data_IF_480794272478
#
_entry.id   IF_480794272478
#
_cell.length_a   1.000
_cell.length_b   1.000
_cell.length_c   1.000
_cell.angle_alpha   90.00
_cell.angle_beta   90.00
_cell.angle_gamma   90.00
#
_symmetry.space_group_name_H-M   'P 1'
#
loop_
_entity.id
_entity.type
_entity.pdbx_description
1 polymer ?
#
# COMPACT_ATOMS: atom_id res chain seq x y z
N UNK A 1 22.26 -9.75 36.00
CA UNK A 1 21.72 -10.12 34.41
C UNK A 1 21.34 -11.94 34.65
N UNK A 2 19.92 -12.06 34.66
CA UNK A 2 19.84 -13.41 35.33
C UNK A 2 20.14 -14.01 34.07
N UNK A 3 20.76 -15.35 34.11
CA UNK A 3 21.39 -16.36 33.11
C UNK A 3 20.09 -17.61 32.65
N UNK A 4 19.07 -17.22 31.37
CA UNK A 4 18.59 -17.64 31.07
C UNK A 4 18.88 -19.03 30.81
N UNK A 5 18.08 -20.30 30.92
CA UNK A 5 18.65 -21.82 30.84
C UNK A 5 18.41 -21.98 29.43
N UNK A 6 19.57 -22.35 29.32
CA UNK A 6 20.58 -22.72 27.76
C UNK A 6 19.89 -23.80 27.41
N UNK A 7 18.87 -24.41 27.93
CA UNK A 7 18.29 -25.59 26.86
C UNK A 7 16.66 -25.10 26.11
N UNK A 8 16.36 -24.51 26.29
CA UNK A 8 15.36 -23.67 25.81
C UNK A 8 15.43 -22.67 24.48
N UNK A 9 16.52 -21.48 24.40
CA UNK A 9 17.24 -21.47 23.45
C UNK A 9 17.69 -21.98 22.10
N UNK A 10 18.40 -23.48 22.88
CA UNK A 10 19.38 -24.14 21.96
C UNK A 10 18.10 -25.17 21.12
N UNK A 11 16.85 -25.07 21.33
CA UNK A 11 15.21 -25.94 20.77
C UNK A 11 14.60 -24.90 19.93
N UNK A 12 14.78 -23.70 20.48
CA UNK A 12 13.87 -22.55 19.85
C UNK A 12 14.79 -22.32 18.15
N UNK A 13 16.22 -22.25 18.41
CA UNK A 13 17.36 -21.91 17.26
C UNK A 13 16.77 -23.26 16.42
N UNK A 14 17.22 -24.57 16.91
CA UNK A 14 16.81 -25.84 16.38
C UNK A 14 15.71 -25.87 15.15
N UNK A 15 14.22 -25.20 15.81
CA UNK A 15 13.30 -25.05 15.33
C UNK A 15 13.30 -24.19 14.13
N UNK A 16 13.36 -23.09 14.33
CA UNK A 16 13.88 -21.97 13.07
C UNK A 16 14.90 -22.90 11.76
N UNK A 17 15.86 -23.18 12.62
CA UNK A 17 17.10 -23.69 11.36
C UNK A 17 16.41 -24.39 10.01
N UNK A 18 15.48 -25.69 10.42
CA UNK A 18 14.39 -25.88 9.97
C UNK A 18 14.27 -25.36 9.27
N UNK A 19 13.27 -24.09 8.91
CA UNK A 19 12.47 -23.37 8.28
C UNK A 19 13.41 -22.41 7.69
N UNK A 20 14.31 -21.96 7.98
CA UNK A 20 15.06 -20.42 7.40
C UNK A 20 16.75 -20.83 6.82
N UNK A 21 17.18 -21.72 7.72
CA UNK A 21 18.75 -22.42 7.43
C UNK A 21 19.62 -21.24 8.29
N UNK A 22 20.75 -21.88 8.83
CA UNK A 22 21.63 -21.59 10.34
C UNK A 22 21.56 -20.00 10.34
N UNK A 23 22.04 -18.90 9.69
CA UNK A 23 22.45 -17.43 9.60
C UNK A 23 20.73 -16.91 9.59
N UNK A 24 19.86 -16.87 9.44
CA UNK A 24 18.53 -16.06 9.58
C UNK A 24 18.35 -16.89 10.57
N UNK A 25 18.25 -17.99 11.14
CA UNK A 25 17.50 -18.62 12.42
C UNK A 25 18.16 -17.74 13.37
N UNK A 26 19.45 -17.63 13.45
CA UNK A 26 20.20 -17.26 14.44
C UNK A 26 20.03 -15.53 14.72
N UNK A 27 19.54 -14.75 13.45
CA UNK A 27 19.50 -13.62 13.67
C UNK A 27 17.96 -13.42 13.74
N UNK A 28 17.25 -13.71 13.51
CA UNK A 28 15.86 -13.48 13.83
C UNK A 28 15.36 -14.60 14.84
N UNK A 29 16.00 -15.09 15.90
CA UNK A 29 15.54 -15.74 16.99
C UNK A 29 16.24 -14.24 17.94
N UNK A 30 17.04 -13.81 17.59
CA UNK A 30 17.53 -12.41 18.16
C UNK A 30 16.39 -11.45 18.06
N UNK A 31 15.68 -11.17 17.00
CA UNK A 31 15.03 -10.04 16.53
C UNK A 31 13.41 -10.38 17.62
N UNK A 32 13.44 -11.98 17.45
CA UNK A 32 12.10 -12.60 18.23
C UNK A 32 12.01 -12.14 19.65
N UNK A 33 13.27 -12.09 20.06
CA UNK A 33 13.35 -12.42 21.77
C UNK A 33 13.47 -11.19 22.04
N UNK A 34 14.06 -10.09 21.24
CA UNK A 34 13.60 -8.87 21.84
C UNK A 34 12.57 -8.15 21.77
N UNK A 35 11.70 -8.45 20.91
CA UNK A 35 10.07 -8.10 20.60
C UNK A 35 9.64 -8.65 21.88
N UNK A 36 9.76 -10.15 21.80
CA UNK A 36 9.13 -10.78 23.32
C UNK A 36 9.15 -9.53 24.47
N UNK A 37 10.69 -9.60 24.75
CA UNK A 37 10.88 -8.47 26.08
C UNK A 37 10.20 -6.99 25.93
N UNK A 38 10.28 -6.60 25.09
CA UNK A 38 9.60 -5.18 24.68
C UNK A 38 8.17 -5.21 25.05
N UNK A 39 7.62 -5.95 24.32
CA UNK A 39 5.81 -6.48 24.22
C UNK A 39 5.40 -6.69 26.12
N UNK A 40 6.64 -7.22 26.69
CA UNK A 40 6.17 -8.01 28.19
C UNK A 40 6.49 -6.50 28.91
N UNK A 41 7.23 -5.57 28.77
CA UNK A 41 7.23 -4.40 29.52
C UNK A 41 6.52 -3.51 29.27
N UNK A 42 6.03 -3.69 28.16
CA UNK A 42 4.75 -2.55 28.21
C UNK A 42 3.53 -3.26 28.87
N UNK A 43 3.42 -4.41 28.51
CA UNK A 43 1.76 -5.05 29.34
C UNK A 43 2.24 -4.91 30.85
N UNK A 44 3.24 -4.95 31.43
CA UNK A 44 3.82 -4.39 33.06
C UNK A 44 3.13 -3.06 32.86
N UNK A 45 3.81 -2.32 32.32
CA UNK A 45 3.45 -0.43 32.19
C UNK A 45 1.91 0.14 31.77
N UNK A 46 0.99 -1.14 31.43
CA UNK A 46 -0.45 -1.09 31.26
C UNK A 46 -1.08 -1.35 32.37
N UNK A 47 -0.18 -2.23 33.54
CA UNK A 47 -1.55 -2.51 34.18
C UNK A 47 -1.19 -1.71 35.21
N UNK A 48 -2.46 -1.41 36.30
CA UNK A 48 -3.00 -0.42 37.21
C UNK A 48 -2.08 -0.12 38.16
N UNK A 49 -1.70 0.94 38.52
CA UNK A 49 -0.75 0.94 39.86
C UNK A 49 -0.44 0.22 41.00
N UNK A 50 -1.94 0.21 41.69
CA UNK A 50 -1.83 -0.90 42.46
C UNK A 50 -1.60 -2.40 41.97
N UNK A 51 -1.56 -2.74 40.52
CA UNK A 51 -1.05 -4.30 40.77
C UNK A 51 0.37 -4.32 40.02
N UNK A 52 0.99 -3.12 40.46
CA UNK A 52 2.40 -2.79 39.80
C UNK A 52 3.03 -3.68 41.15
N UNK A 53 3.17 -4.59 41.46
CA UNK A 53 4.03 -5.12 42.52
C UNK A 53 5.14 -4.74 43.16
N UNK A 54 5.48 -4.11 43.94
CA UNK A 54 6.60 -3.67 44.65
C UNK A 54 7.35 -4.84 45.91
N UNK A 55 7.93 -5.84 44.56
CA UNK A 55 8.50 -6.75 45.13
C UNK A 55 9.90 -7.64 44.02
N UNK A 56 10.69 -6.86 44.16
CA UNK A 56 11.96 -7.85 43.47
C UNK A 56 12.16 -8.79 44.44
N UNK A 57 11.64 -10.03 44.15
CA UNK A 57 11.85 -11.03 44.96
C UNK A 57 12.13 -12.27 44.09
N UNK A 58 13.15 -13.12 44.20
CA UNK A 58 13.47 -14.19 42.81
C UNK A 58 12.38 -14.82 42.44
N UNK A 59 11.23 -15.40 42.86
CA UNK A 59 9.89 -15.67 42.78
C UNK A 59 9.20 -14.86 41.69
N UNK A 60 9.10 -13.26 41.49
CA UNK A 60 9.13 -12.48 40.03
C UNK A 60 10.16 -12.63 39.11
N UNK A 61 11.42 -12.55 39.35
CA UNK A 61 11.97 -13.26 38.17
C UNK A 61 12.18 -14.63 37.51
N UNK A 62 11.49 -15.47 38.42
CA UNK A 62 11.22 -16.94 37.85
C UNK A 62 9.84 -16.51 36.95
N UNK A 63 9.04 -15.96 37.68
CA UNK A 63 7.54 -15.84 36.46
C UNK A 63 7.99 -15.05 35.54
N UNK A 64 8.85 -13.79 35.30
CA UNK A 64 8.83 -13.30 33.90
C UNK A 64 9.88 -13.92 33.15
N UNK A 65 10.81 -14.91 33.39
CA UNK A 65 11.17 -15.74 32.81
C UNK A 65 10.09 -16.43 32.18
N UNK A 66 9.49 -17.21 32.57
CA UNK A 66 8.46 -18.28 32.07
C UNK A 66 7.64 -17.32 31.34
N UNK A 67 6.94 -16.29 31.51
CA UNK A 67 6.22 -15.49 30.55
C UNK A 67 7.07 -15.39 28.82
N UNK A 68 8.51 -14.82 29.40
CA UNK A 68 9.03 -14.72 28.24
C UNK A 68 8.99 -15.73 27.43
N UNK A 69 9.64 -16.93 28.02
CA UNK A 69 9.91 -18.46 27.29
C UNK A 69 8.36 -18.92 26.68
N UNK A 70 7.37 -18.36 27.24
CA UNK A 70 6.17 -19.02 26.48
C UNK A 70 5.86 -18.18 25.46
N UNK A 71 5.82 -16.69 25.51
CA UNK A 71 6.03 -15.70 24.36
C UNK A 71 7.00 -16.06 23.00
N UNK A 72 8.32 -16.09 23.88
CA UNK A 72 9.00 -16.42 22.16
C UNK A 72 8.77 -17.30 22.12
N UNK A 73 8.88 -19.00 22.27
CA UNK A 73 8.08 -19.98 21.74
C UNK A 73 7.15 -19.97 20.76
N UNK A 74 5.60 -19.33 21.33
CA UNK A 74 4.69 -19.12 20.33
C UNK A 74 5.18 -18.16 19.24
N UNK A 75 6.04 -17.10 19.44
CA UNK A 75 6.23 -16.35 18.02
C UNK A 75 7.52 -16.81 17.22
N UNK A 76 8.52 -17.95 17.36
CA UNK A 76 9.24 -18.82 17.15
C UNK A 76 8.49 -19.80 16.11
N UNK A 77 7.19 -20.59 17.18
CA UNK A 77 6.28 -21.59 15.71
C UNK A 77 5.36 -20.90 14.92
N UNK A 78 5.42 -19.25 15.09
CA UNK A 78 4.67 -18.58 13.51
C UNK A 78 5.40 -18.76 13.24
N UNK A 79 6.75 -18.29 13.19
CA UNK A 79 7.99 -17.92 12.22
C UNK A 79 8.35 -18.85 11.36
N UNK A 80 8.33 -20.28 12.09
CA UNK A 80 8.33 -21.66 11.74
C UNK A 80 7.32 -22.38 10.95
N UNK A 81 6.11 -22.00 10.97
CA UNK A 81 4.90 -21.83 9.69
C UNK A 81 5.11 -20.96 8.83
N UNK A 82 6.53 -20.52 8.73
CA UNK A 82 6.11 -19.61 7.58
C UNK A 82 5.92 -18.11 7.72
N UNK A 83 5.18 -17.49 8.61
CA UNK A 83 4.48 -16.43 9.02
C UNK A 83 5.62 -15.47 8.93
N UNK A 84 5.46 -14.12 8.19
CA UNK A 84 6.72 -13.15 7.71
C UNK A 84 7.29 -12.42 8.89
N UNK A 85 8.23 -12.63 9.37
CA UNK A 85 8.97 -11.70 10.86
C UNK A 85 7.97 -10.46 11.00
N UNK A 86 8.03 -9.75 10.33
CA UNK A 86 7.71 -8.78 10.28
C UNK A 86 6.09 -8.55 10.70
N UNK A 87 5.13 -9.41 10.54
CA UNK A 87 4.54 -9.58 10.92
C UNK A 87 4.14 -10.01 12.11
N UNK A 88 4.89 -10.74 13.03
CA UNK A 88 5.09 -11.42 14.11
C UNK A 88 5.29 -10.54 14.70
N UNK A 89 6.99 -9.65 14.72
CA UNK A 89 7.08 -8.12 15.42
C UNK A 89 6.10 -6.65 15.33
N UNK A 90 5.72 -6.70 14.18
CA UNK A 90 4.70 -5.78 13.95
C UNK A 90 3.42 -5.68 14.98
N UNK A 91 3.07 -6.99 15.32
CA UNK A 91 1.66 -6.55 16.22
C UNK A 91 1.58 -5.57 17.09
N UNK A 92 -0.05 -5.38 17.22
CA UNK A 92 -0.45 -4.40 17.95
C UNK A 92 0.48 -3.74 19.18
N UNK A 93 0.75 -4.62 19.82
CA UNK A 93 1.58 -4.70 20.98
C UNK A 93 2.90 -4.37 21.22
N UNK A 94 3.64 -4.61 20.15
CA UNK A 94 5.14 -4.86 20.32
C UNK A 94 5.72 -3.46 19.47
N UNK A 95 5.28 -2.95 18.82
CA UNK A 95 6.13 -1.72 17.75
C UNK A 95 5.20 -0.77 17.57
N UNK A 96 4.95 0.41 18.46
CA UNK A 96 3.97 2.22 18.42
C UNK A 96 4.97 2.76 17.15
N UNK A 97 6.58 2.55 16.93
CA UNK A 97 7.02 3.26 16.31
C UNK A 97 7.42 2.30 14.86
N UNK A 98 6.71 1.08 14.51
CA UNK A 98 6.81 0.58 13.51
C UNK A 98 7.93 -0.18 13.49
N UNK A 99 8.11 -1.58 12.02
CA UNK A 99 8.60 -2.81 12.32
C UNK A 99 9.23 -2.95 11.25
N UNK A 100 9.03 -2.08 10.52
CA UNK A 100 9.63 -2.66 8.51
C UNK A 100 10.40 -0.61 7.98
N UNK A 101 12.16 -0.96 8.41
CA UNK A 101 12.72 0.08 7.28
C UNK A 101 12.13 0.46 6.13
N UNK A 102 12.00 1.89 5.81
CA UNK A 102 11.69 2.12 4.47
C UNK A 102 12.32 3.87 4.42
N UNK A 103 13.17 4.33 4.02
CA UNK A 103 14.30 5.20 3.87
C UNK A 103 14.18 5.62 5.81
N UNK A 104 14.40 6.54 5.95
CA UNK A 104 14.46 7.39 6.98
C UNK A 104 13.26 6.93 7.98
N UNK A 105 12.22 6.08 7.59
CA UNK A 105 11.56 5.95 8.19
C UNK A 105 11.19 4.75 9.05
N UNK A 106 10.55 3.79 9.88
CA UNK A 106 9.81 2.92 10.33
C UNK A 106 8.73 2.87 10.53
N UNK A 107 8.23 1.81 9.44
CA UNK A 107 7.07 1.67 9.59
C UNK A 107 6.24 0.44 9.75
N UNK A 108 4.91 1.13 10.35
CA UNK A 108 4.29 -0.57 10.71
C UNK A 108 3.60 -1.53 9.88
N UNK A 109 3.52 -2.70 10.09
CA UNK A 109 3.14 -3.75 9.20
C UNK A 109 2.05 -4.80 10.17
N UNK A 110 1.09 -5.47 8.89
CA UNK A 110 0.21 -5.95 9.81
C UNK A 110 0.29 -7.08 8.70
N UNK A 111 -0.67 -8.07 8.92
CA UNK A 111 -1.80 -8.99 7.96
C UNK A 111 -2.49 -8.46 7.77
N UNK A 112 -3.35 -8.19 6.36
CA UNK A 112 -2.51 -9.07 5.12
C UNK A 112 -2.54 -8.10 4.16
N UNK A 113 -1.89 -6.75 4.26
CA UNK A 113 -0.86 -6.18 3.88
C UNK A 113 0.21 -6.10 3.50
N UNK A 114 0.89 -5.99 2.07
CA UNK A 114 1.55 -6.76 1.60
C UNK A 114 2.94 -5.18 2.45
N UNK A 115 3.85 -5.55 2.54
CA UNK A 115 5.23 -5.67 3.67
C UNK A 115 5.71 -4.52 2.51
N UNK A 116 6.21 -3.29 2.50
CA UNK A 116 7.07 -2.56 1.81
C UNK A 116 8.50 -3.38 1.51
N UNK A 117 8.68 -3.44 -0.06
CA UNK A 117 10.13 -3.97 -0.12
C UNK A 117 11.19 -3.35 -0.75
N UNK A 118 11.93 -3.42 -0.89
CA UNK A 118 13.66 -2.74 -0.58
C UNK A 118 13.58 -1.80 -1.94
N UNK A 119 13.35 -2.81 -2.93
CA UNK A 119 12.86 -2.46 -4.14
C UNK A 119 12.34 -1.05 -4.28
N UNK A 120 10.98 -0.91 -3.45
CA UNK A 120 10.35 0.28 -3.40
C UNK A 120 10.82 1.19 -3.00
N UNK A 121 11.46 1.09 -1.78
CA UNK A 121 12.31 2.13 -0.94
C UNK A 121 12.98 3.09 -1.91
N UNK A 122 14.14 1.78 -2.90
CA UNK A 122 15.18 2.86 -3.48
C UNK A 122 14.64 3.78 -4.13
N UNK A 123 13.87 2.88 -5.72
CA UNK A 123 13.20 4.18 -6.26
C UNK A 123 12.63 5.11 -5.66
N UNK A 124 11.68 4.49 -4.71
CA UNK A 124 10.97 6.19 -3.97
C UNK A 124 12.43 7.09 -3.58
N UNK A 125 13.33 6.80 -2.89
CA UNK A 125 14.25 8.00 -2.71
C UNK A 125 15.01 8.56 -4.08
N UNK A 126 14.88 7.77 -5.01
CA UNK A 126 15.41 8.73 -6.47
C UNK A 126 14.13 9.39 -6.98
N UNK A 127 12.42 9.12 -6.70
CA UNK A 127 11.93 10.20 -6.64
C UNK A 127 12.25 11.26 -5.81
N UNK A 128 13.01 11.14 -4.79
CA UNK A 128 12.83 12.53 -3.87
C UNK A 128 13.69 13.13 -4.38
N UNK A 129 15.11 12.98 -5.05
CA UNK A 129 15.97 13.32 -5.81
C UNK A 129 15.65 14.02 -7.23
N UNK A 130 14.98 13.39 -7.55
CA UNK A 130 14.21 14.08 -9.34
C UNK A 130 13.89 15.21 -9.31
N UNK A 131 12.38 14.94 -8.35
CA UNK A 131 12.05 16.14 -7.82
C UNK A 131 12.48 17.03 -6.58
N UNK A 132 12.30 18.51 -6.68
CA UNK A 132 13.04 19.33 -5.48
C UNK A 132 11.63 20.39 -5.01
N UNK A 133 10.77 19.84 -4.57
CA UNK A 133 9.22 20.10 -3.57
C UNK A 133 10.32 21.65 -3.25
N UNK A 134 9.29 23.08 -3.08
CA UNK A 134 9.41 23.93 -2.19
C UNK A 134 8.39 24.29 -1.80
N UNK A 135 8.38 25.40 -0.93
CA UNK A 135 7.14 26.18 -0.52
C UNK A 135 6.07 27.05 -2.07
N UNK A 136 7.32 27.53 -2.41
CA UNK A 136 6.26 28.29 -3.75
C UNK A 136 6.40 27.16 -4.83
N UNK A 137 7.05 25.94 -4.47
CA UNK A 137 7.04 25.42 -5.98
C UNK A 137 6.56 23.67 -5.18
N UNK A 138 4.80 23.82 -4.84
CA UNK A 138 4.55 22.77 -3.86
C UNK A 138 3.60 21.78 -4.75
N UNK A 139 4.07 20.14 -4.47
CA UNK A 139 3.93 19.02 -5.11
C UNK A 139 2.49 18.55 -4.65
N UNK A 140 1.53 18.02 -5.72
CA UNK A 140 0.76 17.13 -5.28
C UNK A 140 0.71 16.05 -5.71
N UNK A 141 1.05 14.65 -4.73
CA UNK A 141 1.23 13.68 -5.10
C UNK A 141 -0.15 12.45 -4.92
N UNK A 142 -0.36 11.78 -6.20
CA UNK A 142 -1.21 10.72 -6.22
C UNK A 142 -0.85 9.38 -6.08
N UNK A 143 -1.22 8.45 -5.15
CA UNK A 143 -0.16 7.16 -4.90
C UNK A 143 -1.93 6.14 -4.76
N UNK A 144 -1.37 5.55 -6.22
CA UNK A 144 -2.53 4.34 -5.95
C UNK A 144 -1.54 3.00 -5.72
N UNK A 145 -2.84 2.28 -5.31
CA UNK A 145 -2.56 1.09 -4.83
C UNK A 145 -1.45 0.81 -3.59
N UNK A 146 -1.96 2.32 -2.59
CA UNK A 146 -0.86 3.06 -1.35
C UNK A 146 -0.25 1.93 -0.43
N UNK A 147 -1.14 0.64 -0.22
CA UNK A 147 -1.08 -0.10 0.90
C UNK A 147 -0.51 0.35 2.33
N UNK A 148 0.74 0.52 2.65
CA UNK A 148 1.00 0.52 3.96
C UNK A 148 1.31 2.55 4.04
N UNK A 149 1.21 3.08 3.02
CA UNK A 149 1.80 4.61 2.71
C UNK A 149 2.77 4.47 2.50
N UNK A 150 3.32 3.54 2.03
CA UNK A 150 4.92 3.88 2.34
C UNK A 150 6.17 4.87 1.40
N UNK A 151 5.40 5.08 -0.20
CA UNK A 151 6.20 5.84 -0.87
C UNK A 151 5.83 7.31 -0.65
N UNK A 152 4.27 7.61 -0.41
CA UNK A 152 3.97 8.91 0.06
C UNK A 152 4.25 9.47 1.45
N UNK A 153 4.69 8.93 2.46
CA UNK A 153 5.30 8.65 3.84
C UNK A 153 6.67 9.06 3.26
N UNK A 154 7.27 8.57 2.89
CA UNK A 154 8.61 8.85 2.39
C UNK A 154 8.96 10.25 1.52
N UNK A 155 8.46 10.18 0.65
CA UNK A 155 8.33 11.68 -0.08
C UNK A 155 7.74 12.71 1.50
N UNK A 156 6.94 12.89 1.57
CA UNK A 156 6.63 13.78 2.70
C UNK A 156 7.44 13.88 4.10
N UNK A 157 8.70 13.20 3.92
CA UNK A 157 9.59 13.33 5.06
C UNK A 157 10.88 13.52 4.59
N UNK A 158 11.13 13.55 3.07
CA UNK A 158 12.26 13.61 2.46
C UNK A 158 12.27 14.85 2.09
N UNK A 159 10.91 16.03 1.88
CA UNK A 159 11.00 16.95 0.94
C UNK A 159 10.87 17.99 2.28
N UNK A 160 10.78 19.42 1.93
CA UNK A 160 10.54 20.43 3.14
C UNK A 160 9.25 20.40 3.34
N UNK A 161 8.78 20.46 4.77
CA UNK A 161 7.60 20.77 5.10
C UNK A 161 6.67 21.93 4.55
N UNK A 162 5.64 21.65 4.27
CA UNK A 162 4.69 22.43 3.59
C UNK A 162 4.49 22.28 2.26
N UNK A 163 5.59 21.80 1.68
CA UNK A 163 5.73 21.43 0.03
C UNK A 163 5.26 20.12 -0.50
N UNK A 164 4.38 19.78 0.68
CA UNK A 164 3.82 18.28 -0.14
C UNK A 164 2.43 18.07 0.43
N UNK A 165 1.49 17.76 -0.72
CA UNK A 165 0.04 17.42 -0.27
C UNK A 165 0.21 16.02 -0.78
N UNK A 166 0.11 14.93 -0.38
CA UNK A 166 -0.68 13.35 -0.93
C UNK A 166 -1.70 12.87 -0.65
N UNK A 167 -2.23 12.08 -1.52
CA UNK A 167 -3.44 11.46 -1.23
C UNK A 167 -2.84 9.55 -1.39
N UNK A 168 -3.24 8.90 -0.90
CA UNK A 168 -2.90 7.55 -1.17
C UNK A 168 -4.25 6.71 -1.56
N UNK A 169 -4.23 6.39 -2.66
CA UNK A 169 -5.70 5.24 -3.12
C UNK A 169 -5.34 3.62 -2.54
N UNK A 170 -5.89 3.34 -2.02
CA UNK A 170 -6.50 1.65 -1.76
C UNK A 170 -7.29 0.90 -2.04
N UNK A 171 -8.24 -0.05 -2.51
CA UNK A 171 -9.51 -0.78 -2.59
C UNK A 171 -9.68 -1.76 -0.73
N UNK A 172 -8.67 -2.01 -0.58
CA UNK A 172 -8.36 -2.52 1.28
C UNK A 172 -8.50 -1.82 2.18
N UNK A 173 -9.39 -1.87 2.75
CA UNK A 173 -9.73 -1.05 3.77
C UNK A 173 -8.69 -1.36 5.09
N UNK A 174 -8.05 -2.60 5.30
CA UNK A 174 -6.62 -3.28 6.09
C UNK A 174 -5.81 -1.99 5.65
N UNK A 175 -5.68 -1.99 3.71
CA UNK A 175 -4.41 -1.27 3.63
C UNK A 175 -4.59 0.48 4.23
N UNK A 176 -5.96 1.16 4.10
CA UNK A 176 -6.56 2.17 4.52
C UNK A 176 -5.98 2.87 6.10
N UNK A 177 -6.62 1.69 6.69
CA UNK A 177 -6.25 1.38 8.07
C UNK A 177 -4.89 1.70 8.40
N UNK A 178 -4.15 0.89 8.12
CA UNK A 178 -2.40 0.51 7.90
C UNK A 178 -1.75 1.84 7.56
N UNK A 179 -1.87 2.00 6.45
CA UNK A 179 -1.28 3.53 5.67
C UNK A 179 -2.19 4.84 6.59
N UNK A 180 -3.19 5.14 7.54
CA UNK A 180 -4.02 5.56 8.09
C UNK A 180 -3.01 5.97 9.40
N UNK A 181 -2.64 4.47 9.85
CA UNK A 181 -1.93 4.66 11.46
C UNK A 181 -0.50 4.75 11.42
N UNK A 182 0.49 4.63 9.86
CA UNK A 182 1.48 5.20 9.44
C UNK A 182 1.40 6.21 9.33
N UNK A 183 0.26 7.21 8.86
CA UNK A 183 0.75 8.54 9.12
C UNK A 183 0.41 9.16 9.82
N UNK A 184 -0.29 9.06 10.88
CA UNK A 184 0.01 9.35 12.44
C UNK A 184 1.16 8.78 13.25
N UNK A 185 1.56 8.02 13.05
CA UNK A 185 2.72 7.71 13.77
C UNK A 185 3.67 8.40 12.55
N UNK A 186 4.11 8.81 11.91
CA UNK A 186 4.95 9.75 11.06
C UNK A 186 4.71 11.20 11.48
N UNK A 187 3.70 11.88 11.83
CA UNK A 187 3.15 12.98 12.42
C UNK A 187 2.40 13.55 11.46
N UNK A 188 1.47 12.83 10.46
CA UNK A 188 1.15 13.31 9.38
C UNK A 188 -0.50 13.63 9.82
N UNK A 189 -1.34 14.44 9.66
CA UNK A 189 -2.80 14.12 9.35
C UNK A 189 -3.26 13.61 8.27
N UNK A 190 -4.31 12.10 8.87
CA UNK A 190 -4.95 11.86 7.64
C UNK A 190 -6.64 11.83 7.75
N UNK A 191 -6.92 13.10 8.40
CA UNK A 191 -8.05 13.06 8.57
C UNK A 191 -8.88 13.70 7.25
N UNK A 192 -9.22 13.17 6.68
CA UNK A 192 -10.24 13.46 5.65
C UNK A 192 -11.03 15.16 6.26
N UNK A 193 -10.92 15.89 5.32
CA UNK A 193 -11.86 17.41 5.13
C UNK A 193 -12.58 17.19 5.54
N UNK A 194 -13.48 17.93 6.63
CA UNK A 194 -14.89 17.57 7.06
C UNK A 194 -15.95 18.21 5.97
N UNK A 195 -16.44 16.91 5.50
CA UNK A 195 -17.50 17.12 4.29
C UNK A 195 -18.75 18.16 4.98
N UNK A 196 -18.90 19.93 4.03
CA UNK A 196 -19.63 20.61 4.60
C UNK A 196 -20.98 20.16 4.61
N UNK A 197 -21.93 20.59 5.67
CA UNK A 197 -22.75 19.90 5.89
C UNK A 197 -24.10 20.60 4.80
N UNK A 198 -23.53 21.19 3.64
CA UNK A 198 -24.43 22.09 2.87
C UNK A 198 -23.99 21.98 1.48
N UNK A 199 -23.85 20.73 1.25
CA UNK A 199 -24.09 20.06 -0.31
C UNK A 199 -25.66 19.80 -0.75
N UNK A 200 -26.51 20.18 -0.78
CA UNK A 200 -27.78 19.78 -1.06
C UNK A 200 -27.69 18.57 -2.21
N UNK A 201 -27.60 17.26 -2.30
CA UNK A 201 -27.55 16.31 -3.25
C UNK A 201 -28.50 16.25 -4.70
N UNK A 202 -29.05 17.09 -4.51
CA UNK A 202 -29.90 17.77 -6.31
C UNK A 202 -29.06 18.77 -6.70
N UNK A 203 -28.89 19.46 -6.46
CA UNK A 203 -28.11 20.93 -6.89
C UNK A 203 -27.14 20.52 -7.53
N UNK A 204 -26.70 21.10 -8.87
CA UNK A 204 -25.73 21.70 -9.89
C UNK A 204 -24.34 21.80 -9.13
N UNK A 205 -23.49 20.92 -9.49
CA UNK A 205 -22.14 21.35 -8.40
C UNK A 205 -22.04 22.96 -8.25
N UNK A 206 -21.68 23.58 -7.22
CA UNK A 206 -21.42 25.09 -7.14
C UNK A 206 -19.82 25.42 -7.74
N UNK A 207 -19.87 26.58 -8.54
CA UNK A 207 -18.38 26.86 -9.25
C UNK A 207 -17.42 26.60 -8.25
N UNK A 208 -16.30 26.11 -8.93
CA UNK A 208 -14.96 26.26 -7.00
C UNK A 208 -14.69 27.43 -7.47
N UNK A 209 -15.00 28.02 -5.91
CA UNK A 209 -14.19 29.09 -5.18
C UNK A 209 -12.46 29.07 -5.23
N UNK A 210 -11.90 29.75 -6.09
CA UNK A 210 -10.69 29.81 -6.15
C UNK A 210 -9.94 30.37 -5.05
N UNK A 211 -11.30 31.43 -4.16
CA UNK A 211 -10.56 31.61 -2.70
C UNK A 211 -11.04 31.38 -1.52
N UNK A 212 -11.65 29.84 -1.57
CA UNK A 212 -11.91 29.16 -0.55
C UNK A 212 -10.22 28.46 -0.06
N UNK A 213 -9.85 29.18 0.27
CA UNK A 213 -8.56 29.28 1.11
C UNK A 213 -8.73 28.86 2.71
N UNK A 214 -8.24 27.58 3.20
CA UNK A 214 -8.79 27.38 4.59
C UNK A 214 -9.04 28.49 5.49
N UNK A 215 -10.15 28.42 5.83
CA UNK A 215 -10.17 29.32 7.18
C UNK A 215 -9.44 28.94 8.49
N UNK A 216 -8.30 29.59 8.15
CA UNK A 216 -7.13 29.09 9.19
C UNK A 216 -8.24 29.99 10.65
N UNK A 217 -8.47 29.35 11.91
CA UNK A 217 -8.96 29.69 12.92
C UNK A 217 -7.78 30.99 14.00
N UNK A 218 -8.80 32.04 14.12
CA UNK A 218 -8.38 32.80 14.48
C UNK A 218 -7.80 32.82 15.84
N UNK A 219 -6.55 33.19 15.73
CA UNK A 219 -6.00 33.72 17.46
C UNK A 219 -4.84 32.76 18.17
N UNK A 220 -4.38 31.78 17.88
CA UNK A 220 -3.55 31.64 18.41
C UNK A 220 -1.99 32.15 18.65
N UNK A 221 -1.45 32.34 20.02
CA UNK A 221 0.23 32.89 19.06
C UNK A 221 1.18 31.33 19.53
N UNK A 222 1.33 30.92 17.95
CA UNK A 222 2.30 30.13 17.91
C UNK A 222 2.36 29.90 16.21
N UNK A 223 3.47 30.49 15.85
CA UNK A 223 3.72 30.33 14.25
C UNK A 223 3.53 28.95 13.68
N UNK A 224 2.45 28.29 13.83
CA UNK A 224 2.07 26.69 12.80
C UNK A 224 2.68 26.92 11.74
N UNK A 225 3.90 26.02 11.73
CA UNK A 225 4.70 25.98 10.87
C UNK A 225 4.33 25.00 10.01
N UNK A 226 3.70 24.92 8.27
CA UNK A 226 2.88 24.31 7.59
C UNK A 226 3.70 23.29 7.42
N UNK A 227 3.00 22.05 7.52
CA UNK A 227 3.31 20.90 7.39
C UNK A 227 2.95 20.30 5.95
N UNK A 228 3.87 18.83 5.60
CA UNK A 228 3.75 18.30 4.36
C UNK A 228 2.22 16.78 4.89
N UNK A 229 1.40 16.78 4.37
CA UNK A 229 0.15 16.26 4.64
C UNK A 229 0.19 14.75 3.60
N UNK A 230 -0.75 13.98 4.24
CA UNK A 230 -0.68 12.55 3.44
C UNK A 230 -2.68 12.28 4.15
N UNK A 231 -3.46 12.08 3.16
CA UNK A 231 -4.61 11.48 3.31
C UNK A 231 -4.65 10.31 2.93
N UNK A 232 -5.67 9.39 2.79
CA UNK A 232 -6.08 8.23 2.57
C UNK A 232 -7.28 8.24 2.00
N UNK A 233 -7.73 7.30 1.02
CA UNK A 233 -9.37 7.12 0.25
C UNK A 233 -9.01 5.61 -0.29
N UNK A 234 -10.28 5.10 0.55
CA UNK A 234 -10.79 3.78 0.05
C UNK A 234 -11.62 3.69 -1.17
N UNK A 235 -11.05 3.31 -2.37
CA UNK A 235 -11.44 3.63 -3.42
C UNK A 235 -10.92 2.32 -4.42
N UNK A 236 -12.09 1.78 -5.70
CA UNK A 236 -11.58 0.93 -6.15
C UNK A 236 -10.88 1.48 -7.77
N UNK A 237 -9.74 1.38 -8.15
CA UNK A 237 -9.05 1.81 -9.35
C UNK A 237 -10.22 1.54 -10.62
N UNK A 238 -10.60 0.65 -10.37
CA UNK A 238 -11.40 0.16 -11.67
C UNK A 238 -12.93 -0.02 -11.65
N UNK A 239 -13.48 1.07 -10.36
CA UNK A 239 -14.40 1.39 -10.45
C UNK A 239 -14.77 2.58 -11.63
N UNK A 240 -16.40 2.57 -12.29
CA UNK A 240 -16.48 3.75 -13.43
C UNK A 240 -16.54 5.11 -13.02
N UNK A 241 -17.11 5.33 -11.90
CA UNK A 241 -16.92 6.87 -10.81
C UNK A 241 -15.10 7.30 -10.24
N UNK A 242 -14.40 6.29 -10.61
CA UNK A 242 -12.93 6.68 -9.88
C UNK A 242 -12.37 7.82 -10.87
N UNK A 243 -12.77 8.18 -11.87
CA UNK A 243 -12.16 9.40 -12.63
C UNK A 243 -12.77 10.37 -12.14
N UNK A 244 -14.26 10.17 -12.08
CA UNK A 244 -15.20 11.89 -11.39
C UNK A 244 -14.65 12.07 -9.77
N UNK A 245 -14.38 10.86 -8.86
CA UNK A 245 -13.46 10.88 -7.91
C UNK A 245 -12.51 11.80 -7.96
N UNK A 246 -11.53 11.75 -8.58
CA UNK A 246 -9.76 12.14 -8.28
C UNK A 246 -10.14 13.83 -9.34
N UNK A 247 -10.84 14.01 -9.84
CA UNK A 247 -11.32 15.27 -11.06
C UNK A 247 -11.55 16.45 -9.46
N UNK A 248 -12.53 15.57 -8.75
CA UNK A 248 -12.97 16.15 -7.83
C UNK A 248 -12.56 16.54 -6.81
N UNK A 249 -11.33 15.93 -6.65
CA UNK A 249 -10.71 15.81 -5.11
C UNK A 249 -9.73 17.16 -5.53
N UNK A 250 -9.40 17.75 -4.33
CA UNK A 250 -8.79 19.50 -4.25
C UNK A 250 -7.06 19.48 -4.49
N UNK A 251 -6.41 18.03 -4.70
CA UNK A 251 -5.54 18.14 -5.28
C UNK A 251 -5.06 17.78 -6.89
N UNK A 252 -6.51 17.75 -7.13
CA UNK A 252 -5.88 17.75 -8.64
C UNK A 252 -6.05 19.38 -9.39
N UNK A 253 -5.11 19.73 -10.31
CA UNK A 253 -4.12 18.52 -10.78
C UNK A 253 -2.88 17.99 -10.27
N UNK A 254 -2.47 16.70 -10.07
CA UNK A 254 -1.21 16.10 -9.59
C UNK A 254 -0.17 16.22 -10.26
N UNK A 255 1.22 16.71 -9.39
CA UNK A 255 2.48 16.58 -9.54
C UNK A 255 3.71 15.70 -10.27
N UNK A 256 3.03 14.73 -9.57
CA UNK A 256 3.80 13.47 -9.15
C UNK A 256 2.21 12.10 -8.85
N UNK A 257 2.30 11.28 -9.57
CA UNK A 257 1.81 9.75 -9.22
C UNK A 257 2.30 8.94 -9.84
N UNK A 258 2.56 8.22 -8.28
CA UNK A 258 3.18 6.95 -7.85
C UNK A 258 2.41 5.59 -8.18
N UNK A 259 2.72 4.33 -8.20
CA UNK A 259 1.81 3.37 -7.76
C UNK A 259 2.98 2.15 -8.11
N UNK A 260 2.59 1.14 -6.86
CA UNK A 260 3.51 -0.31 -6.70
C UNK A 260 1.97 -1.19 -7.13
N UNK A 261 1.81 -1.63 -7.94
CA UNK A 261 0.43 -1.80 -8.52
C UNK A 261 0.44 -3.52 -8.29
N UNK A 262 -0.24 -4.27 -7.70
CA UNK A 262 -0.32 -5.99 -8.25
C UNK A 262 0.28 -6.27 -9.71
N UNK A 263 1.07 -7.15 -10.10
CA UNK A 263 1.60 -7.28 -11.34
C UNK A 263 1.54 -8.77 -11.64
N UNK A 264 1.79 -9.62 -10.53
CA UNK A 264 2.05 -10.85 -10.66
C UNK A 264 0.95 -12.14 -11.56
N UNK A 265 1.37 -12.46 -12.64
CA UNK A 265 0.16 -13.25 -12.68
C UNK A 265 -0.41 -14.68 -12.12
N UNK A 266 -1.44 -15.04 -12.56
CA UNK A 266 -1.76 -15.89 -11.60
C UNK A 266 -0.74 -17.26 -11.47
N UNK A 267 -0.78 -17.57 -12.89
CA UNK A 267 0.61 -18.54 -13.10
C UNK A 267 1.90 -18.94 -12.22
N UNK A 268 2.13 -17.25 -11.90
CA UNK A 268 3.49 -17.16 -11.30
C UNK A 268 3.08 -16.74 -9.49
N UNK A 269 1.77 -16.59 -9.28
CA UNK A 269 1.50 -16.33 -7.70
C UNK A 269 1.42 -17.46 -7.36
N UNK A 270 0.87 -19.13 -7.74
CA UNK A 270 1.10 -20.18 -7.21
C UNK A 270 2.42 -20.68 -6.87
N UNK A 271 3.23 -20.14 -7.49
CA UNK A 271 4.72 -20.36 -7.33
C UNK A 271 5.37 -19.75 -6.31
N UNK A 272 4.86 -18.09 -5.88
CA UNK A 272 5.42 -17.53 -4.69
C UNK A 272 5.86 -18.42 -3.39
N UNK A 273 6.81 -17.97 -2.65
CA UNK A 273 7.10 -18.39 -1.38
C UNK A 273 6.08 -18.54 -0.60
N UNK A 274 6.03 -19.20 0.23
CA UNK A 274 4.40 -19.41 0.72
C UNK A 274 4.37 -18.04 2.20
N UNK A 275 5.43 -17.80 2.66
CA UNK A 275 5.60 -16.42 3.55
C UNK A 275 4.58 -15.88 2.85
N UNK A 276 4.93 -15.10 1.22
CA UNK A 276 4.46 -13.94 0.76
C UNK A 276 2.76 -14.51 0.67
N UNK A 277 2.56 -15.82 0.05
CA UNK A 277 1.61 -16.29 -0.62
C UNK A 277 -0.08 -16.20 0.40
N UNK A 278 1.08 -17.13 1.19
CA UNK A 278 0.24 -17.40 2.67
C UNK A 278 -0.22 -16.30 3.12
N UNK A 279 0.32 -15.55 3.24
CA UNK A 279 0.18 -14.25 4.69
C UNK A 279 0.12 -12.71 4.09
N UNK A 280 0.26 -12.45 2.93
CA UNK A 280 -0.02 -11.34 2.10
C UNK A 280 -0.82 -10.91 1.08
N UNK A 281 -1.90 -10.22 1.10
CA UNK A 281 -3.16 -10.32 0.05
C UNK A 281 -3.26 -10.54 -1.07
N UNK A 282 -3.53 -11.58 -1.67
CA UNK A 282 -3.69 -11.68 -3.14
C UNK A 282 -3.98 -10.46 -3.97
N UNK A 283 -4.78 -9.80 -3.53
CA UNK A 283 -5.31 -8.65 -4.04
C UNK A 283 -4.20 -7.20 -4.63
N UNK A 284 -3.00 -7.57 -3.49
CA UNK A 284 -2.10 -6.90 -3.33
C UNK A 284 -1.05 -7.39 -4.63
N UNK A 285 -0.98 -8.32 -4.84
CA UNK A 285 -0.11 -9.24 -5.34
C UNK A 285 -0.32 -9.29 -6.85
N UNK A 286 -1.76 -10.00 -7.14
CA UNK A 286 -2.12 -10.69 -8.15
C UNK A 286 -2.34 -9.44 -9.63
N UNK A 287 -2.00 -9.81 -10.77
CA UNK A 287 -2.35 -8.16 -11.47
C UNK A 287 -3.27 -8.33 -12.36
N UNK A 288 -3.90 -8.92 -12.25
CA UNK A 288 -5.39 -9.87 -13.24
C UNK A 288 -6.59 -9.09 -12.65
N UNK A 289 -7.22 -8.05 -13.12
CA UNK A 289 -8.67 -7.02 -12.91
C UNK A 289 -9.69 -8.56 -12.21
N UNK A 290 -9.89 -7.93 -11.18
CA UNK A 290 -11.23 -8.70 -10.73
C UNK A 290 -12.30 -8.83 -11.97
N UNK A 291 -12.74 -10.02 -12.33
CA UNK A 291 -13.91 -10.37 -13.39
C UNK A 291 -14.71 -9.48 -13.19
N UNK A 292 -15.23 -8.53 -14.20
CA UNK A 292 -16.23 -7.57 -14.21
C UNK A 292 -17.97 -7.68 -13.64
N UNK A 293 -18.37 -7.62 -13.27
CA UNK A 293 -19.71 -8.04 -12.39
C UNK A 293 -19.72 -8.51 -11.37
N UNK A 294 -18.48 -8.76 -10.09
CA UNK A 294 -18.91 -9.29 -9.21
C UNK A 294 -18.90 -8.45 -8.10
N UNK A 295 -19.89 -7.25 -7.67
CA UNK A 295 -20.09 -7.10 -6.39
C UNK A 295 -19.86 -8.00 -5.57
N UNK A 296 -18.68 -7.49 -4.51
CA UNK A 296 -18.53 -8.09 -3.31
C UNK A 296 -19.56 -9.39 -2.71
N UNK A 297 -19.56 -10.46 -2.79
CA UNK A 297 -19.92 -11.64 -2.40
C UNK A 297 -19.73 -11.37 -0.62
N UNK A 298 -20.31 -11.15 0.21
CA UNK A 298 -20.31 -11.22 1.51
C UNK A 298 -19.25 -12.51 2.39
N UNK A 299 -18.43 -12.74 2.81
CA UNK A 299 -18.06 -13.83 3.70
C UNK A 299 -18.37 -15.04 4.01
N UNK A 300 -19.20 -15.81 3.61
CA UNK A 300 -19.55 -16.85 3.61
C UNK A 300 -19.47 -17.82 4.62
N UNK A 301 -20.11 -17.93 6.30
CA UNK A 301 -19.90 -19.14 6.84
C UNK A 301 -20.90 -20.01 6.44
N UNK A 302 -19.87 -21.50 6.74
CA UNK A 302 -20.52 -22.73 6.03
C UNK A 302 -21.18 -23.47 5.33
N UNK A 303 -21.17 -24.69 4.91
CA UNK A 303 -21.96 -26.02 5.26
C UNK A 303 -22.62 -26.48 3.55
N UNK A 304 -22.59 -27.57 3.14
CA UNK A 304 -23.01 -28.76 2.99
C UNK A 304 -23.37 -28.52 1.51
N UNK A 305 -22.35 -29.50 0.23
CA UNK A 305 -22.84 -30.59 -0.60
C UNK A 305 -24.07 -30.30 -1.73
N UNK A 306 -24.06 -31.22 -2.66
CA UNK A 306 -24.01 -31.03 -4.02
C UNK A 306 -25.57 -31.94 -4.59
N UNK A 307 -25.96 -30.68 -6.03
CA UNK A 307 -26.43 -31.77 -6.34
C UNK A 307 -26.26 -31.22 -8.44
N UNK A 308 -26.45 -32.14 -9.09
CA UNK A 308 -26.42 -31.90 -10.56
C UNK A 308 -26.98 -31.49 -11.49
N UNK A 309 -26.94 -30.73 -12.31
CA UNK A 309 -28.04 -31.00 -13.20
C UNK A 309 -27.26 -30.77 -14.50
N UNK A 310 -27.39 -31.19 -15.51
CA UNK A 310 -26.92 -31.46 -17.17
C UNK A 310 -27.99 -30.85 -17.87
N UNK A 311 -27.48 -29.55 -19.22
CA UNK A 311 -28.06 -30.22 -20.47
C UNK A 311 -27.48 -28.99 -21.34
N UNK A 312 -27.03 -29.88 -22.48
CA UNK A 312 -26.68 -28.73 -23.25
C UNK A 312 -27.03 -28.04 -24.56
N UNK A 313 -26.39 -27.57 -25.20
CA UNK A 313 -26.53 -25.65 -25.96
C UNK A 313 -26.92 -26.32 -27.26
N UNK A 314 -27.88 -25.47 -28.19
CA UNK A 314 -28.04 -25.72 -29.78
C UNK A 314 -28.40 -23.91 -30.36
N UNK A 315 -28.77 -23.21 -31.47
CA UNK A 315 -28.55 -22.36 -31.73
C UNK A 315 -29.61 -21.61 -32.22
N UNK A 316 -29.05 -19.99 -32.74
CA UNK A 316 -29.56 -19.19 -33.53
C UNK A 316 -30.92 -18.08 -33.55
N UNK A 317 -30.35 -16.85 -33.81
CA UNK A 317 -31.04 -15.92 -34.57
C UNK A 317 -30.20 -14.53 -34.89
N UNK A 318 -29.41 -14.27 -35.88
CA UNK A 318 -29.33 -12.82 -36.33
C UNK A 318 -30.47 -12.18 -36.94
N UNK A 319 -30.39 -10.93 -37.42
CA UNK A 319 -29.45 -9.92 -36.78
C UNK A 319 -30.13 -8.35 -36.89
N UNK A 320 -29.46 -7.22 -36.17
CA UNK A 320 -29.99 -5.82 -37.25
C UNK A 320 -29.08 -4.76 -36.48
N UNK A 321 -28.64 -4.23 -37.22
CA UNK A 321 -27.44 -2.96 -36.93
C UNK A 321 -28.66 -1.92 -36.41
N UNK A 322 -28.22 -1.52 -35.55
CA UNK A 322 -28.32 0.24 -35.01
C UNK A 322 -26.77 0.81 -34.62
N UNK A 323 -26.75 2.51 -35.20
CA UNK A 323 -25.48 2.69 -34.51
C UNK A 323 -26.00 3.67 -33.60
N UNK A 324 -24.73 3.40 -32.54
CA UNK A 324 -25.00 4.19 -31.14
C UNK A 324 -23.74 4.79 -31.27
N UNK A 325 -23.78 6.23 -30.64
CA UNK A 325 -22.37 7.08 -30.53
C UNK A 325 -21.61 6.51 -29.35
N UNK A 326 -20.50 6.50 -29.15
CA UNK A 326 -19.41 6.00 -28.22
C UNK A 326 -19.29 4.22 -27.87
N UNK A 327 -18.83 3.71 -28.71
CA UNK A 327 -18.09 2.46 -28.91
C UNK A 327 -17.90 2.29 -27.21
N UNK A 328 -17.94 1.49 -25.82
CA UNK A 328 -17.67 1.21 -24.95
C UNK A 328 -16.19 0.64 -25.44
N UNK A 329 -15.11 1.07 -24.80
CA UNK A 329 -13.78 0.37 -24.73
C UNK A 329 -14.05 -1.05 -24.30
N UNK A 330 -13.89 -1.44 -25.66
CA UNK A 330 -14.34 -3.09 -25.71
C UNK A 330 -13.09 -4.28 -24.72
N UNK A 331 -13.38 -4.54 -23.86
CA UNK A 331 -12.72 -5.16 -23.00
C UNK A 331 -11.55 -6.08 -23.54
N UNK A 332 -10.40 -6.26 -23.77
CA UNK A 332 -9.29 -6.90 -24.13
C UNK A 332 -9.33 -8.04 -23.79
N UNK A 333 -9.33 -9.39 -24.32
CA UNK A 333 -9.43 -10.35 -24.03
C UNK A 333 -8.41 -10.45 -22.84
N UNK A 334 -9.61 -11.21 -21.78
CA UNK A 334 -8.79 -10.95 -20.25
C UNK A 334 -7.18 -12.25 -20.33
N UNK A 335 -6.24 -11.64 -20.68
CA UNK A 335 -4.90 -12.55 -20.82
C UNK A 335 -4.27 -12.45 -19.38
N UNK A 336 -4.02 -13.47 -18.67
CA UNK A 336 -3.18 -13.35 -17.57
C UNK A 336 -1.83 -13.31 -17.37
N UNK A 337 -1.33 -11.82 -18.06
CA UNK A 337 -0.03 -11.62 -18.00
C UNK A 337 0.26 -10.75 -17.19
N UNK A 338 -0.59 -10.42 -16.41
CA UNK A 338 -0.68 -9.25 -14.57
C UNK A 338 -0.50 -7.94 -15.69
N UNK A 339 -0.97 -7.15 -16.59
CA UNK A 339 -0.60 -6.27 -16.73
C UNK A 339 -2.04 -5.34 -17.16
N UNK A 340 -3.01 -5.90 -16.39
CA UNK A 340 -4.22 -4.95 -16.55
C UNK A 340 -3.97 -3.77 -15.71
N UNK A 341 -3.54 -3.87 -14.36
CA UNK A 341 -3.40 -2.48 -13.38
C UNK A 341 -2.73 -1.36 -14.50
N UNK A 342 -1.95 -1.98 -15.27
CA UNK A 342 -1.25 -0.59 -16.49
C UNK A 342 -2.27 -0.31 -16.95
N UNK A 343 -2.58 -1.21 -17.41
CA UNK A 343 -3.78 -0.53 -18.76
C UNK A 343 -5.05 0.23 -18.55
N UNK A 344 -5.35 -0.15 -16.99
CA UNK A 344 -6.11 0.88 -16.07
C UNK A 344 -5.70 2.65 -15.69
N UNK A 345 -4.40 1.95 -15.70
CA UNK A 345 -3.53 3.55 -15.07
C UNK A 345 -3.39 4.15 -16.73
N UNK A 346 -3.04 3.50 -17.12
CA UNK A 346 -3.07 4.38 -18.93
C UNK A 346 -3.94 4.97 -19.26
N UNK A 347 -5.40 4.08 -19.01
CA UNK A 347 -6.95 5.33 -19.32
C UNK A 347 -6.89 6.11 -18.19
N UNK A 348 -6.41 5.92 -17.20
CA UNK A 348 -7.10 7.13 -16.33
C UNK A 348 -6.27 8.37 -16.80
N UNK A 349 -4.39 8.33 -17.16
CA UNK A 349 -4.04 9.27 -18.07
C UNK A 349 -4.38 9.71 -18.97
N UNK A 350 -5.11 8.63 -19.77
CA UNK A 350 -5.41 9.24 -21.15
C UNK A 350 -7.14 9.60 -21.29
N UNK A 351 -7.55 9.88 -20.29
CA UNK A 351 -9.28 10.45 -19.95
C UNK A 351 -9.25 12.08 -19.14
N UNK A 352 -7.74 11.83 -18.82
CA UNK A 352 -7.61 13.21 -18.14
C UNK A 352 -6.42 13.26 -18.39
N UNK A 353 -6.18 14.43 -19.23
CA UNK A 353 -5.40 15.18 -19.67
C UNK A 353 -4.36 16.13 -18.96
N UNK A 354 -5.16 16.75 -18.44
CA UNK A 354 -4.66 17.76 -16.99
C UNK A 354 -4.26 16.66 -15.81
N UNK A 355 -4.59 15.10 -15.70
CA UNK A 355 -4.44 14.58 -14.26
C UNK A 355 -2.71 15.07 -13.97
N UNK A 356 -2.20 15.20 -15.21
CA UNK A 356 -0.48 15.54 -13.91
C UNK A 356 -0.46 17.52 -14.76
N UNK A 357 -0.24 17.82 -14.34
CA UNK A 357 0.52 19.26 -14.33
C UNK A 357 1.71 19.35 -15.46
N UNK A 358 1.81 20.48 -16.58
CA UNK A 358 2.84 20.37 -16.84
C UNK A 358 4.02 20.01 -16.62
N UNK A 359 4.85 19.33 -16.84
CA UNK A 359 6.28 18.53 -16.80
C UNK A 359 6.30 17.71 -15.36
N UNK A 360 5.02 17.14 -14.90
CA UNK A 360 4.59 16.11 -14.22
C UNK A 360 5.04 14.92 -14.34
N UNK A 361 5.25 14.43 -13.07
CA UNK A 361 5.93 12.65 -13.39
C UNK A 361 5.24 11.57 -13.08
N UNK A 362 5.25 10.48 -13.55
CA UNK A 362 4.56 9.35 -13.33
C UNK A 362 5.57 8.10 -13.29
N UNK A 363 5.98 7.58 -11.67
CA UNK A 363 6.50 6.33 -11.31
C UNK A 363 5.62 5.20 -10.97
N UNK A 364 5.38 3.89 -11.73
CA UNK A 364 5.22 3.17 -12.28
C UNK A 364 6.17 1.70 -11.50
N UNK A 365 6.06 1.11 -10.61
CA UNK A 365 6.80 -0.01 -10.73
C UNK A 365 6.23 -1.52 -10.66
N UNK A 366 6.86 -2.14 -11.57
CA UNK A 366 7.07 -3.22 -12.45
C UNK A 366 7.25 -4.81 -12.02
N UNK A 367 7.01 -5.64 -12.49
CA UNK A 367 7.50 -6.94 -12.13
C UNK A 367 9.17 -7.00 -13.12
N UNK A 368 9.92 -8.15 -12.99
CA UNK A 368 11.35 -8.44 -13.71
C UNK A 368 10.46 -9.18 -15.16
N UNK A 369 11.19 -8.41 -15.93
CA UNK A 369 10.80 -8.74 -17.60
C UNK A 369 9.63 -7.65 -18.03
N UNK A 370 8.62 -6.91 -17.45
CA UNK A 370 7.02 -6.19 -17.60
C UNK A 370 8.04 -4.79 -18.39
N UNK A 371 8.96 -3.97 -17.94
CA UNK A 371 9.47 -2.96 -18.54
C UNK A 371 8.93 -2.36 -19.87
N UNK A 372 9.69 -3.33 -20.94
CA UNK A 372 9.16 -2.71 -22.05
C UNK A 372 8.05 -3.38 -22.69
N UNK A 373 7.05 -4.21 -22.19
CA UNK A 373 5.35 -4.04 -22.26
C UNK A 373 4.65 -2.38 -21.63
N UNK A 374 5.38 -2.24 -20.26
CA UNK A 374 4.78 -0.74 -20.00
C UNK A 374 4.80 -0.01 -20.58
N UNK A 375 6.34 0.02 -20.81
CA UNK A 375 6.58 1.20 -22.33
C UNK A 375 5.90 1.70 -23.03
N UNK A 376 5.67 0.10 -23.98
CA UNK A 376 5.22 0.40 -24.86
C UNK A 376 3.29 0.66 -24.75
N UNK A 377 2.75 0.40 -23.36
CA UNK A 377 1.34 0.99 -23.07
C UNK A 377 1.38 2.19 -22.70
N UNK A 378 2.28 2.82 -22.38
CA UNK A 378 2.55 4.14 -21.66
C UNK A 378 2.84 5.09 -23.13
N UNK A 379 3.60 4.65 -23.75
CA UNK A 379 3.94 5.27 -25.55
C UNK A 379 3.03 5.21 -26.59
N UNK A 380 1.72 3.89 -26.16
CA UNK A 380 0.99 3.78 -27.23
C UNK A 380 -0.06 5.03 -27.83
N UNK A 381 0.36 5.57 -28.53
CA UNK A 381 -0.90 6.51 -29.20
C UNK A 381 -1.73 5.69 -29.92
N UNK A 382 -2.51 5.05 -29.01
CA UNK A 382 -3.82 4.24 -29.44
C UNK A 382 -5.06 5.40 -29.93
N UNK A 383 -5.00 5.62 -31.22
CA UNK A 383 -5.90 6.37 -32.43
C UNK A 383 -7.65 6.29 -31.86
N UNK A 384 -7.63 5.74 -30.34
CA UNK A 384 -9.19 5.60 -29.92
C UNK A 384 -9.33 6.28 -28.85
N UNK A 385 -8.10 6.61 -28.37
CA UNK A 385 -8.25 7.43 -26.90
C UNK A 385 -7.75 9.03 -27.58
N UNK A 386 -8.42 9.98 -27.40
CA UNK A 386 -8.12 11.58 -28.14
C UNK A 386 -6.90 11.93 -27.55
N UNK A 387 -5.79 12.34 -28.20
CA UNK A 387 -5.15 13.17 -28.39
C UNK A 387 -3.95 13.35 -27.15
N UNK A 388 -3.94 12.92 -25.84
CA UNK A 388 -4.11 14.15 -24.90
C UNK A 388 -3.52 13.33 -23.59
N UNK A 389 -3.37 12.14 -23.52
CA UNK A 389 -2.25 11.15 -22.51
C UNK A 389 -0.89 11.17 -22.75
N UNK A 390 -0.59 12.09 -23.63
CA UNK A 390 1.23 11.73 -24.02
C UNK A 390 2.14 12.20 -23.15
N UNK A 391 2.55 11.52 -22.14
CA UNK A 391 4.15 10.97 -21.54
C UNK A 391 4.94 11.41 -22.78
N UNK A 392 5.63 12.66 -23.10
CA UNK A 392 7.12 12.90 -23.64
C UNK A 392 8.10 11.92 -23.91
N UNK A 393 8.36 11.27 -22.58
CA UNK A 393 9.24 10.87 -22.23
C UNK A 393 9.15 9.61 -21.56
N UNK A 394 9.41 8.47 -21.75
CA UNK A 394 9.49 7.12 -21.13
C UNK A 394 10.71 6.85 -20.43
N UNK A 395 11.11 5.85 -19.49
CA UNK A 395 12.25 5.69 -19.35
C UNK A 395 12.37 4.38 -18.65
N UNK A 396 13.06 3.57 -18.30
CA UNK A 396 13.49 2.53 -17.38
C UNK A 396 14.03 2.84 -16.00
N UNK A 397 13.93 3.18 -14.92
CA UNK A 397 14.87 2.89 -14.19
C UNK A 397 15.08 1.28 -13.26
N UNK A 398 16.31 1.05 -12.89
CA UNK A 398 16.73 -0.26 -12.49
C UNK A 398 17.25 -0.11 -10.99
N UNK A 399 16.99 -1.46 -10.65
CA UNK A 399 17.87 -1.46 -9.00
C UNK A 399 19.34 -1.76 -9.30
N UNK A 400 19.94 -1.56 -7.79
CA UNK A 400 21.57 -2.03 -8.02
C UNK A 400 21.91 -3.52 -8.19
N UNK A 401 21.12 -4.20 -8.88
CA UNK A 401 21.29 -5.19 -9.49
C UNK A 401 21.26 -5.17 -10.82
N UNK A 402 20.43 -4.23 -11.41
CA UNK A 402 20.78 -3.79 -13.23
C UNK A 402 19.09 -4.66 -13.27
N UNK A 403 18.10 -4.83 -12.78
CA UNK A 403 16.74 -5.30 -12.54
C UNK A 403 16.07 -4.17 -13.15
N UNK A 404 14.67 -4.31 -14.04
CA UNK A 404 14.26 -3.21 -14.55
C UNK A 404 13.03 -3.17 -13.10
N UNK A 405 12.96 -2.28 -12.46
CA UNK A 405 12.25 -1.78 -11.97
C UNK A 405 10.94 -0.92 -11.57
N UNK A 406 11.33 -0.17 -12.17
CA UNK A 406 9.89 1.56 -12.56
C UNK A 406 10.20 1.70 -13.99
N UNK A 407 9.04 1.89 -14.63
CA UNK A 407 8.95 2.87 -15.67
C UNK A 407 8.60 3.98 -15.32
N UNK A 408 9.28 5.24 -15.43
CA UNK A 408 8.75 6.78 -14.79
C UNK A 408 8.66 7.48 -16.14
N UNK A 409 7.77 8.26 -16.22
CA UNK A 409 7.23 9.17 -17.74
C UNK A 409 6.93 10.68 -17.33
N UNK A 410 7.30 11.47 -18.28
CA UNK A 410 6.74 12.67 -18.08
C UNK A 410 5.74 13.44 -18.70
N UNK A 411 4.76 14.56 -18.44
CA UNK A 411 4.05 15.25 -19.08
C UNK A 411 5.04 16.06 -19.92
N UNK A 412 4.35 17.23 -21.30
CA UNK A 412 4.50 18.13 -21.59
C UNK A 412 4.67 19.26 -20.84
N UNK A 413 5.99 19.95 -20.85
CA UNK A 413 6.48 21.87 -20.26
C UNK A 413 4.81 22.54 -20.48
#
# INVERSE_FOLDING_TARGET
MPRVPVHSSGQLLARLRQSLGPQAATQELRWLREAAIIQLRREELQMKPSTRRSEHTAASSQKDSAALDTLLSSMVERRAAGEPIQYIIGRKKTYLAGNQPFGDLTLKTRPPTLIPRPETEDWTLRVSTTLTPSLKNPVSILDLCTGSGCIPLLLCRSWVQGSVRALGVDVSPSAISLARDNAMACGYDSTPPPISPNSNPNGPPAPPNPLAAVQIPPHGNSRSIARNTFEVLEADLFSPGFHDLLVSHPLYPFSLITCNPPYIPRAEYEKLDPSVKNFEDPRALIGVAPPTGSAQLPASHSSASPSAFHCSPSPSASPSTLLSPHSPIQPRPQKDDGLDFYHQIRRILSQTPSILRPGGLVALEVGAGQAESMKDIMTSTGTSCGGAGKLERAEVWKDQWEVDRVVVGWSPL
#
